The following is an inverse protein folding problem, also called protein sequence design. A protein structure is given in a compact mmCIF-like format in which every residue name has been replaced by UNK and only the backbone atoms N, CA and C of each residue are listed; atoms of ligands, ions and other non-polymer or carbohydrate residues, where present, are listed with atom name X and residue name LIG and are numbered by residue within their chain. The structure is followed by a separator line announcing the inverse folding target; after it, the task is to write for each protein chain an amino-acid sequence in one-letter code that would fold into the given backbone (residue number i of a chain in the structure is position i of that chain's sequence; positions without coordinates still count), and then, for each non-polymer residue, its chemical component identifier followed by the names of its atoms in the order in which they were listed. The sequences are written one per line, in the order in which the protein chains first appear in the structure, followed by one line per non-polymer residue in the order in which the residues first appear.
data_IF_749984870706
#
_entry.id   IF_749984870706
#
_cell.length_a   1.000
_cell.length_b   1.000
_cell.length_c   1.000
_cell.angle_alpha   90.00
_cell.angle_beta   90.00
_cell.angle_gamma   90.00
#
_symmetry.space_group_name_H-M   'P 1'
#
loop_
_entity.id
_entity.type
_entity.pdbx_description
1 polymer ?
#
# COMPACT_ATOMS: atom_id res chain seq x y z
N UNK A 1 -4.31 -2.58 2.32
CA UNK A 1 -5.39 -3.55 2.25
C UNK A 1 -6.45 -3.11 1.80
N UNK A 2 -7.20 -2.18 3.10
CA UNK A 2 -8.59 -2.23 2.70
C UNK A 2 -8.99 -0.67 2.14
N UNK A 3 -8.20 -0.38 1.48
CA UNK A 3 -8.18 0.66 0.21
C UNK A 3 -8.40 0.15 -1.37
N UNK A 4 -7.71 -1.23 -0.99
CA UNK A 4 -7.76 -2.10 -2.29
C UNK A 4 -8.90 -3.00 -2.18
N UNK A 5 -9.39 -3.27 -1.42
CA UNK A 5 -10.53 -3.97 -1.31
C UNK A 5 -11.96 -3.05 -1.18
N UNK A 6 -12.17 -2.11 -0.99
CA UNK A 6 -12.87 -0.82 -1.42
C UNK A 6 -13.14 -0.46 -2.61
N UNK A 7 -12.18 -0.65 -3.50
CA UNK A 7 -12.59 -0.24 -4.98
C UNK A 7 -12.34 1.32 -5.30
N UNK A 8 -11.52 1.79 -4.24
CA UNK A 8 -11.43 3.18 -4.25
C UNK A 8 -9.94 3.50 -4.90
N UNK A 9 -10.14 4.70 -6.10
CA UNK A 9 -9.27 4.86 -6.24
C UNK A 9 -8.71 6.01 -6.12
N UNK A 10 -7.21 6.12 -5.47
CA UNK A 10 -6.69 7.37 -5.27
C UNK A 10 -5.24 7.71 -6.31
N UNK A 11 -5.08 9.05 -5.93
CA UNK A 11 -3.79 9.27 -6.85
C UNK A 11 -2.44 8.38 -6.07
N UNK A 12 -1.33 7.74 -6.51
CA UNK A 12 -0.56 7.70 -6.65
C UNK A 12 0.27 8.27 -5.04
N UNK A 13 0.50 9.54 -5.46
CA UNK A 13 1.09 10.47 -4.04
C UNK A 13 0.23 10.10 -2.95
N UNK A 14 -1.07 9.55 -2.81
CA UNK A 14 -1.80 9.84 -1.56
C UNK A 14 -1.63 8.04 -1.13
N UNK A 15 -1.79 7.15 -1.83
CA UNK A 15 -1.41 5.30 -2.59
C UNK A 15 -0.15 5.63 -0.91
N UNK A 16 0.76 6.11 -1.53
CA UNK A 16 2.03 5.77 -1.33
C UNK A 16 2.57 7.16 0.00
N UNK A 17 2.05 8.04 0.42
CA UNK A 17 2.18 8.35 1.69
C UNK A 17 0.95 7.75 2.62
N UNK A 18 0.13 7.10 2.67
CA UNK A 18 -0.28 6.17 3.39
C UNK A 18 0.36 4.68 3.77
N UNK A 19 0.81 4.48 2.55
CA UNK A 19 2.07 3.07 3.25
C UNK A 19 3.23 3.63 3.93
N UNK A 20 3.81 4.48 3.31
CA UNK A 20 4.89 5.13 4.63
C UNK A 20 4.76 5.22 5.82
N UNK A 21 3.02 6.57 6.07
CA UNK A 21 3.04 6.39 6.95
C UNK A 21 2.61 5.22 8.21
N UNK A 22 2.03 4.43 7.31
CA UNK A 22 1.76 2.95 8.23
C UNK A 22 2.43 2.25 8.46
N UNK A 23 4.11 1.88 8.08
CA UNK A 23 5.45 1.25 7.91
C UNK A 23 6.20 2.05 9.07
N UNK A 24 6.31 3.15 8.77
CA UNK A 24 7.03 4.20 9.76
C UNK A 24 6.35 4.37 11.74
N UNK A 25 4.95 4.41 11.07
CA UNK A 25 4.50 4.31 12.39
C UNK A 25 4.31 3.33 13.28
N UNK A 26 4.81 1.91 13.12
CA UNK A 26 4.52 1.06 14.24
C UNK A 26 5.66 0.77 14.66
N UNK A 27 6.94 0.88 13.88
CA UNK A 27 8.33 1.09 14.53
C UNK A 27 8.27 1.91 15.63
N UNK A 28 8.18 3.38 15.58
CA UNK A 28 7.86 4.46 16.63
C UNK A 28 7.01 4.06 17.70
N UNK A 29 5.62 3.73 17.34
CA UNK A 29 4.77 3.50 18.63
C UNK A 29 5.19 2.49 19.16
N UNK A 30 6.10 1.18 18.72
CA UNK A 30 6.40 0.42 19.59
C UNK A 30 6.95 0.89 20.38
N UNK A 31 8.54 1.85 20.01
CA UNK A 31 9.34 1.97 20.35
C UNK A 31 8.85 3.23 21.49
N UNK A 32 8.22 3.88 21.70
CA UNK A 32 7.48 4.80 22.50
C UNK A 32 6.47 4.27 23.85
N UNK A 33 6.35 3.20 23.36
CA UNK A 33 5.01 2.27 24.54
C UNK A 33 6.30 1.40 25.35
N UNK A 34 7.03 0.97 24.78
CA UNK A 34 8.65 0.54 25.40
C UNK A 34 9.13 1.19 26.89
N UNK A 35 9.65 2.60 26.05
CA UNK A 35 10.43 3.51 26.46
C UNK A 35 9.42 4.36 27.39
N UNK A 36 7.94 4.65 27.26
CA UNK A 36 7.21 5.01 28.35
C UNK A 36 7.02 3.69 29.45
N UNK A 37 6.76 2.96 29.13
CA UNK A 37 6.15 1.73 29.91
C UNK A 37 7.62 1.20 30.92
N UNK A 38 8.86 1.48 30.20
CA UNK A 38 10.19 1.64 31.35
C UNK A 38 10.20 2.68 32.14
N UNK A 39 9.74 4.02 31.61
CA UNK A 39 9.85 4.81 32.38
C UNK A 39 9.10 5.06 33.25
N UNK A 40 7.94 4.39 33.61
CA UNK A 40 6.71 3.96 34.63
C UNK A 40 7.77 3.08 35.61
N UNK A 41 7.86 2.04 35.44
CA UNK A 41 8.74 1.34 36.02
C UNK A 41 9.59 1.78 36.92
N UNK A 42 10.41 2.47 36.18
CA UNK A 42 12.03 3.27 36.87
C UNK A 42 12.31 4.49 36.23
N UNK A 43 11.53 5.33 37.37
CA UNK A 43 11.43 6.51 36.64
C UNK A 43 12.98 7.38 36.87
N UNK A 44 13.85 6.65 38.32
CA UNK A 44 15.24 7.06 38.06
C UNK A 44 15.98 6.88 37.18
N UNK A 45 15.54 5.87 35.83
CA UNK A 45 16.60 5.46 34.85
C UNK A 45 15.82 6.43 33.76
N UNK A 46 15.01 7.61 34.17
CA UNK A 46 13.88 7.52 33.19
C UNK A 46 14.97 9.51 32.10
N UNK A 47 16.26 9.26 32.00
CA UNK A 47 16.47 9.93 31.41
C UNK A 47 16.75 10.52 29.93
N UNK A 48 16.46 11.98 29.37
CA UNK A 48 15.74 12.05 28.17
C UNK A 48 17.44 11.39 27.01
N UNK A 49 18.43 11.58 27.68
CA UNK A 49 19.62 11.13 27.44
C UNK A 49 19.56 9.66 26.98
N UNK A 50 18.97 9.34 28.07
CA UNK A 50 19.15 7.42 27.57
C UNK A 50 17.66 7.00 26.65
N UNK A 51 17.04 7.55 26.90
CA UNK A 51 16.04 7.40 25.78
C UNK A 51 15.94 7.76 24.05
N UNK A 52 16.67 8.82 24.03
CA UNK A 52 17.59 9.25 22.94
C UNK A 52 18.74 7.97 22.74
N UNK A 53 19.59 7.71 23.60
CA UNK A 53 20.17 6.76 22.92
C UNK A 53 19.47 5.54 22.85
N UNK A 54 18.62 4.80 23.50
CA UNK A 54 17.61 3.66 23.20
C UNK A 54 16.98 3.32 21.44
N UNK A 55 16.55 4.49 21.37
CA UNK A 55 15.89 5.01 20.08
C UNK A 55 16.92 4.59 19.00
N UNK A 56 18.02 5.71 19.42
CA UNK A 56 18.95 5.56 18.22
C UNK A 56 20.10 4.58 18.25
N UNK A 57 19.97 3.75 19.12
CA UNK A 57 20.73 1.83 19.42
C UNK A 57 19.04 0.95 18.46
N UNK A 58 18.08 1.42 18.91
CA UNK A 58 17.12 0.78 18.20
C UNK A 58 17.09 0.85 16.57
N UNK A 59 17.06 2.10 16.05
CA UNK A 59 16.91 2.38 14.91
C UNK A 59 17.81 1.81 14.14
N UNK A 60 19.60 2.11 14.29
CA UNK A 60 20.58 1.51 13.94
C UNK A 60 20.80 0.04 14.14
N UNK A 61 20.27 -0.95 14.82
CA UNK A 61 20.31 -2.00 14.71
C UNK A 61 19.35 -2.71 13.77
N UNK A 62 17.86 -1.77 14.46
CA UNK A 62 17.13 -2.49 13.26
C UNK A 62 17.59 -2.11 11.85
N UNK A 63 17.83 -1.10 11.53
CA UNK A 63 18.22 -0.69 9.98
C UNK A 63 19.41 -2.08 9.43
N UNK A 64 19.73 -1.85 10.12
CA UNK A 64 21.70 -2.84 10.01
C UNK A 64 21.09 -4.26 9.54
N UNK A 65 20.29 -5.13 9.88
CA UNK A 65 19.51 -6.17 10.40
C UNK A 65 18.67 -6.16 9.38
N UNK A 66 17.59 -5.24 9.21
CA UNK A 66 16.23 -5.45 8.44
C UNK A 66 17.35 -5.41 6.48
N UNK A 67 18.19 -4.67 6.31
CA UNK A 67 18.41 -4.19 5.36
C UNK A 67 20.12 -5.34 4.91
N UNK A 68 20.63 -6.05 6.13
CA UNK A 68 21.55 -7.50 5.95
C UNK A 68 20.47 -8.73 5.23
N UNK A 69 19.92 -8.83 6.04
CA UNK A 69 18.74 -9.74 6.01
C UNK A 69 18.42 -9.51 5.13
N UNK A 70 17.61 -8.28 4.48
CA UNK A 70 17.27 -8.42 3.44
C UNK A 70 17.86 -8.97 1.96
N UNK A 71 19.13 -8.01 1.67
CA UNK A 71 19.91 -8.33 0.91
C UNK A 71 20.37 -10.14 1.16
N UNK A 72 20.30 -10.67 1.99
CA UNK A 72 20.49 -12.22 1.86
C UNK A 72 20.07 -13.03 1.28
N UNK A 73 18.64 -12.60 2.33
CA UNK A 73 17.56 -13.56 1.64
C UNK A 73 17.04 -12.88 0.09
N UNK A 74 16.99 -11.68 -0.09
CA UNK A 74 16.97 -12.02 -1.84
C UNK A 74 17.62 -12.42 -2.85
N UNK A 75 19.35 -12.34 -2.16
CA UNK A 75 20.29 -13.06 -2.79
C UNK A 75 20.08 -14.76 -3.04
N UNK A 76 19.42 -15.65 -2.00
CA UNK A 76 19.05 -16.56 -1.73
C UNK A 76 18.18 -16.85 -2.85
N UNK A 77 16.91 -16.50 -2.85
CA UNK A 77 15.81 -16.33 -3.38
C UNK A 77 16.35 -16.21 -4.91
N UNK A 78 16.73 -15.37 -5.51
CA UNK A 78 17.19 -15.16 -6.79
C UNK A 78 18.31 -16.41 -6.67
N UNK A 79 18.72 -17.51 -6.29
CA UNK A 79 19.39 -18.29 -6.46
C UNK A 79 18.87 -20.05 -6.37
N UNK A 80 17.76 -20.26 -5.75
CA UNK A 80 17.01 -21.16 -5.81
C UNK A 80 15.99 -21.24 -6.66
N UNK A 81 15.95 -22.28 -7.37
CA UNK A 81 15.23 -22.58 -8.65
C UNK A 81 13.80 -23.20 -8.23
N UNK A 82 13.02 -21.78 -7.53
CA UNK A 82 11.43 -22.27 -7.18
C UNK A 82 10.68 -21.80 -8.20
N UNK A 83 10.36 -22.96 -9.01
CA UNK A 83 9.09 -23.20 -10.14
C UNK A 83 8.43 -22.97 -9.26
N UNK A 84 7.13 -22.43 -11.05
CA UNK A 84 5.73 -22.37 -10.46
C UNK A 84 5.01 -23.09 -9.45
N UNK A 85 5.19 -24.09 -8.65
CA UNK A 85 4.31 -25.13 -8.27
C UNK A 85 4.37 -24.93 -6.56
N UNK A 86 5.97 -23.80 -6.27
CA UNK A 86 6.18 -23.33 -5.06
C UNK A 86 5.67 -21.73 -4.87
N UNK A 87 4.93 -21.66 -4.85
CA UNK A 87 4.37 -20.13 -4.52
C UNK A 87 4.21 -20.08 -2.73
N UNK A 88 3.46 -21.49 -2.93
CA UNK A 88 3.41 -21.20 -0.82
C UNK A 88 4.67 -21.09 -0.07
N UNK A 89 5.45 -22.57 -0.80
CA UNK A 89 6.90 -22.55 -0.28
C UNK A 89 7.57 -21.53 -0.42
N UNK A 90 7.86 -20.33 -1.00
CA UNK A 90 8.56 -19.21 -1.29
C UNK A 90 7.55 -18.02 -0.44
N UNK A 91 6.62 -18.31 -0.32
CA UNK A 91 5.39 -17.21 0.87
C UNK A 91 5.96 -17.65 2.80
N UNK A 92 5.99 -19.11 2.72
CA UNK A 92 6.57 -19.58 3.78
C UNK A 92 7.72 -19.64 3.86
N UNK A 93 8.73 -19.24 3.53
CA UNK A 93 10.47 -18.78 3.35
C UNK A 93 10.23 -17.48 3.98
N UNK A 94 9.57 -16.57 2.99
CA UNK A 94 9.74 -15.55 3.23
C UNK A 94 9.41 -14.77 4.92
N UNK A 95 7.85 -15.34 4.97
CA UNK A 95 7.28 -15.50 6.58
C UNK A 95 8.43 -15.69 7.48
N UNK A 96 9.02 -16.83 7.25
CA UNK A 96 9.88 -17.48 8.29
C UNK A 96 11.58 -16.47 8.56
N UNK A 97 11.98 -16.15 7.18
CA UNK A 97 12.69 -15.57 7.01
C UNK A 97 12.68 -13.83 7.81
N UNK A 98 11.43 -13.43 7.60
CA UNK A 98 10.77 -12.21 8.44
C UNK A 98 10.15 -12.62 10.07
N UNK A 99 10.18 -13.56 10.52
CA UNK A 99 10.58 -13.49 11.63
C UNK A 99 11.52 -14.29 12.24
N UNK A 100 12.63 -14.84 11.74
CA UNK A 100 13.85 -14.47 12.15
C UNK A 100 14.76 -13.48 12.59
N UNK A 101 14.52 -12.37 10.85
CA UNK A 101 14.76 -11.09 11.42
C UNK A 101 14.64 -10.19 12.34
N UNK A 102 13.17 -10.45 12.32
CA UNK A 102 12.54 -9.67 13.79
C UNK A 102 12.72 -9.75 14.84
N UNK A 103 12.62 -11.62 15.48
CA UNK A 103 13.74 -11.92 16.44
C UNK A 103 15.38 -11.57 16.39
N UNK A 104 15.84 -11.72 15.60
CA UNK A 104 17.27 -11.53 15.39
C UNK A 104 17.66 -9.78 15.94
N UNK A 105 17.12 -9.49 15.32
CA UNK A 105 16.98 -7.76 15.74
C UNK A 105 16.29 -7.76 16.97
N UNK A 106 15.41 -7.88 17.47
CA UNK A 106 15.32 -7.95 19.21
C UNK A 106 16.26 -8.24 19.92
N UNK A 107 16.89 -9.41 19.84
CA UNK A 107 17.84 -10.37 20.87
C UNK A 107 18.80 -9.36 20.83
N UNK A 108 19.27 -8.66 19.57
CA UNK A 108 20.55 -8.13 19.84
C UNK A 108 19.83 -6.53 20.31
N UNK A 109 18.97 -5.81 20.60
CA UNK A 109 18.72 -4.48 21.30
C UNK A 109 18.13 -4.05 19.95
N UNK A 110 17.83 -4.40 18.61
CA UNK A 110 17.22 -3.29 17.90
C UNK A 110 15.61 -3.68 17.48
N UNK A 111 15.22 -2.80 16.89
CA UNK A 111 14.09 -2.42 16.31
C UNK A 111 13.53 -3.68 15.50
N UNK A 112 12.77 -5.08 15.97
CA UNK A 112 12.10 -6.42 15.00
C UNK A 112 11.44 -5.60 14.16
N UNK A 113 10.56 -4.19 14.41
CA UNK A 113 9.66 -3.89 13.25
C UNK A 113 10.08 -3.14 12.14
N UNK A 114 11.16 -1.98 12.61
CA UNK A 114 11.91 -1.60 11.91
C UNK A 114 12.62 -2.76 11.04
N UNK A 115 13.09 -3.45 11.54
CA UNK A 115 13.95 -4.37 10.86
C UNK A 115 13.47 -5.70 9.59
N UNK A 116 11.85 -5.90 9.75
CA UNK A 116 11.14 -6.97 9.07
C UNK A 116 10.54 -5.79 8.09
N UNK A 117 10.33 -4.44 8.28
CA UNK A 117 9.99 -3.85 7.42
C UNK A 117 11.14 -3.13 5.79
N UNK A 118 11.95 -2.73 6.58
CA UNK A 118 13.16 -2.83 6.03
C UNK A 118 13.67 -4.30 4.86
N UNK A 119 13.78 -5.28 5.86
CA UNK A 119 14.17 -5.85 5.21
C UNK A 119 13.17 -6.93 3.67
N UNK A 120 11.36 -6.55 4.31
CA UNK A 120 10.32 -6.71 2.92
C UNK A 120 10.94 -5.76 1.63
N UNK A 121 10.96 -4.68 2.14
CA UNK A 121 11.03 -3.54 1.18
C UNK A 121 12.52 -3.66 0.29
N UNK A 122 13.39 -4.28 0.89
CA UNK A 122 14.95 -4.68 0.22
C UNK A 122 14.83 -6.02 -0.49
N UNK A 123 14.20 -7.24 -0.02
CA UNK A 123 13.67 -8.74 -0.92
C UNK A 123 12.27 -8.17 -1.76
N UNK A 124 11.69 -7.29 -2.10
CA UNK A 124 10.67 -6.98 -2.83
C UNK A 124 11.47 -6.13 -3.80
N UNK A 125 12.67 -5.75 -3.75
CA UNK A 125 13.12 -4.78 -4.40
C UNK A 125 14.32 -6.17 -5.46
N UNK A 126 14.95 -6.42 -4.84
CA UNK A 126 15.81 -7.26 -5.10
C UNK A 126 14.94 -8.55 -5.90
N UNK A 127 14.44 -9.12 -5.32
CA UNK A 127 13.77 -10.76 -5.98
C UNK A 127 12.24 -10.02 -6.14
N UNK A 128 11.60 -9.27 -7.03
CA UNK A 128 10.60 -8.73 -7.28
C UNK A 128 9.50 -9.84 -8.15
N UNK A 129 10.19 -10.73 -8.96
CA UNK A 129 9.25 -11.79 -9.45
C UNK A 129 9.23 -12.31 -9.00
N UNK A 130 10.26 -12.92 -8.03
CA UNK A 130 10.16 -13.87 -6.88
C UNK A 130 8.69 -13.65 -5.59
N UNK A 131 8.57 -12.52 -5.34
CA UNK A 131 7.79 -11.88 -4.51
C UNK A 131 6.46 -11.72 -5.10
N UNK A 132 6.26 -11.16 -6.52
CA UNK A 132 4.71 -10.98 -6.90
C UNK A 132 4.45 -12.51 -6.58
N UNK A 133 5.17 -13.68 -7.35
CA UNK A 133 4.31 -14.79 -6.94
C UNK A 133 3.79 -15.39 -6.02
N UNK A 134 4.71 -14.82 -4.56
CA UNK A 134 4.71 -15.33 -3.03
C UNK A 134 3.33 -14.20 -2.33
N UNK A 135 2.64 -12.85 -3.00
CA UNK A 135 2.40 -12.23 -2.65
C UNK A 135 0.67 -12.52 -2.37
N UNK A 136 0.05 -13.49 -3.17
CA UNK A 136 -1.08 -14.03 -2.45
C UNK A 136 -1.36 -15.52 -1.44
N UNK A 137 0.07 -15.81 -1.54
CA UNK A 137 0.58 -16.29 0.24
C UNK A 137 0.45 -15.73 1.12
N UNK A 138 1.23 -14.45 0.99
CA UNK A 138 1.41 -13.69 1.79
C UNK A 138 0.31 -13.06 2.59
N UNK A 139 -0.43 -12.31 1.78
CA UNK A 139 -2.27 -11.91 2.19
C UNK A 139 -2.86 -13.24 2.43
N UNK A 140 -2.79 -14.23 2.62
CA UNK A 140 -3.62 -15.24 3.08
C UNK A 140 -3.16 -15.23 4.49
N UNK A 141 -1.79 -15.20 4.74
CA UNK A 141 -1.19 -15.84 5.96
C UNK A 141 -1.61 -14.21 7.20
N UNK A 142 -1.78 -13.33 6.37
CA UNK A 142 -1.74 -11.70 7.21
C UNK A 142 -3.24 -11.93 7.16
N UNK A 143 -4.38 -12.25 6.47
CA UNK A 143 -5.45 -12.36 6.82
C UNK A 143 -5.43 -13.41 8.07
N UNK A 144 -5.60 -14.81 7.94
CA UNK A 144 -5.13 -15.28 9.07
C UNK A 144 -4.63 -15.23 10.02
N UNK A 145 -3.25 -14.01 10.23
CA UNK A 145 -2.72 -13.88 11.06
C UNK A 145 -4.06 -12.79 11.92
N UNK A 146 -4.48 -11.71 11.17
CA UNK A 146 -5.24 -10.84 11.47
C UNK A 146 -6.43 -10.98 12.16
N UNK A 147 -7.14 -12.22 11.54
CA UNK A 147 -8.69 -13.00 12.45
C UNK A 147 -8.38 -13.07 13.86
N UNK A 148 -7.06 -14.15 13.52
CA UNK A 148 -6.71 -14.90 14.98
C UNK A 148 -6.51 -14.01 16.54
N UNK A 149 -5.52 -12.69 15.69
CA UNK A 149 -5.25 -11.84 16.33
C UNK A 149 -6.54 -10.71 16.99
N UNK A 150 -7.28 -10.44 16.46
CA UNK A 150 -8.65 -9.87 16.65
C UNK A 150 -9.54 -10.86 17.79
N UNK A 151 -9.55 -11.95 16.52
CA UNK A 151 -10.55 -13.11 18.23
C UNK A 151 -9.79 -13.50 19.41
N UNK A 152 -8.76 -13.17 19.35
CA UNK A 152 -8.17 -13.37 20.62
C UNK A 152 -7.92 -11.79 21.61
N UNK A 153 -7.75 -10.73 21.21
CA UNK A 153 -8.20 -9.42 21.47
C UNK A 153 -9.45 -8.95 22.40
N UNK A 154 -10.54 -10.07 21.70
CA UNK A 154 -12.14 -9.92 21.58
C UNK A 154 -12.15 -10.63 22.71
N UNK A 155 -11.60 -11.87 22.77
CA UNK A 155 -11.52 -12.75 24.45
C UNK A 155 -10.60 -12.32 25.41
N UNK A 156 -9.94 -11.95 25.36
CA UNK A 156 -9.45 -10.90 26.60
C UNK A 156 -10.13 -9.33 27.44
N UNK A 157 -10.63 -9.14 26.57
CA UNK A 157 -11.60 -7.47 26.88
C UNK A 157 -12.54 -8.47 28.00
N UNK A 158 -12.96 -7.62 28.91
CA UNK A 158 -14.28 -7.60 30.00
C UNK A 158 -15.37 -6.76 29.87
N UNK A 159 -16.30 -6.93 29.14
CA UNK A 159 -17.44 -6.24 28.75
C UNK A 159 -18.35 -5.65 29.52
N UNK A 160 -18.24 -6.20 30.90
CA UNK A 160 -18.72 -5.40 32.16
C UNK A 160 -18.01 -4.47 32.17
N UNK A 161 -16.50 -4.18 32.38
CA UNK A 161 -15.97 -3.18 32.49
C UNK A 161 -15.53 -2.24 31.60
N UNK A 162 -15.92 -2.32 30.46
CA UNK A 162 -16.29 -1.55 29.29
C UNK A 162 -17.36 -0.57 29.42
N UNK A 163 -18.22 -1.27 29.33
CA UNK A 163 -19.82 -0.65 29.81
C UNK A 163 -19.46 0.44 31.35
N UNK A 164 -18.64 0.31 32.15
CA UNK A 164 -18.63 0.91 33.28
C UNK A 164 -18.23 2.71 33.27
N UNK A 165 -17.26 2.39 32.06
CA UNK A 165 -16.53 3.80 31.96
C UNK A 165 -16.51 4.15 30.59
N UNK A 166 -16.88 3.65 29.35
CA UNK A 166 -17.39 3.62 27.85
C UNK A 166 -17.44 5.66 27.66
N UNK A 167 -18.04 6.18 28.17
CA UNK A 167 -17.61 7.66 28.59
C UNK A 167 -16.71 8.11 28.14
N UNK A 168 -15.83 8.51 29.16
CA UNK A 168 -14.27 8.75 29.10
C UNK A 168 -13.65 7.91 28.02
N UNK A 169 -13.82 6.40 28.05
CA UNK A 169 -13.17 6.12 26.82
C UNK A 169 -13.54 6.36 25.57
N UNK A 170 -14.85 6.80 24.98
CA UNK A 170 -15.08 7.11 23.98
C UNK A 170 -14.79 8.93 23.50
N UNK A 171 -14.81 9.24 24.94
CA UNK A 171 -14.23 10.96 24.75
C UNK A 171 -12.63 11.03 24.03
N UNK A 172 -11.71 9.99 24.59
CA UNK A 172 -10.30 9.82 24.03
C UNK A 172 -10.42 9.57 22.95
N UNK A 173 -11.42 8.27 22.57
CA UNK A 173 -11.12 7.75 20.76
C UNK A 173 -11.55 8.54 20.22
N UNK A 174 -12.48 10.05 20.04
CA UNK A 174 -13.64 10.65 19.24
C UNK A 174 -12.27 12.37 19.20
N UNK A 175 -11.52 12.15 20.41
CA UNK A 175 -10.46 13.44 20.48
C UNK A 175 -9.17 12.86 19.66
N UNK A 176 -9.04 11.91 19.67
CA UNK A 176 -7.60 11.05 19.14
C UNK A 176 -8.19 11.31 17.56
N UNK A 177 -9.61 10.70 17.12
CA UNK A 177 -10.00 10.56 15.58
C UNK A 177 -9.81 12.15 15.54
N UNK A 178 -10.93 13.47 15.70
CA UNK A 178 -11.29 14.31 15.28
C UNK A 178 -10.39 15.47 15.83
N UNK A 179 -9.28 15.37 16.57
CA UNK A 179 -8.75 16.31 17.17
C UNK A 179 -7.08 16.31 16.92
N UNK A 180 -6.22 15.14 17.67
CA UNK A 180 -5.31 14.75 18.06
C UNK A 180 -4.93 13.92 16.17
N UNK A 181 -4.96 13.58 15.63
CA UNK A 181 -5.25 12.88 14.36
C UNK A 181 -4.72 14.45 12.84
N UNK A 182 -6.06 14.82 12.70
CA UNK A 182 -6.12 16.26 11.98
C UNK A 182 -5.41 17.19 11.91
N UNK A 183 -4.64 17.25 13.36
CA UNK A 183 -3.81 18.41 14.04
C UNK A 183 -2.30 17.85 13.35
N UNK A 184 -1.85 16.52 13.73
CA UNK A 184 -0.54 15.65 13.16
C UNK A 184 -0.55 15.71 12.07
N UNK A 185 -1.45 15.31 11.19
CA UNK A 185 -1.60 15.13 9.65
C UNK A 185 -1.16 16.60 9.01
N UNK A 186 -2.00 17.51 9.53
CA UNK A 186 -1.80 18.66 9.04
C UNK A 186 -0.26 19.39 9.12
N UNK A 187 0.31 19.26 10.57
CA UNK A 187 1.33 19.66 10.42
C UNK A 187 2.88 19.13 9.85
N UNK A 188 2.33 18.07 9.75
CA UNK A 188 3.72 17.04 8.74
C UNK A 188 3.08 17.48 7.23
N UNK A 189 2.05 17.19 6.71
CA UNK A 189 1.92 17.40 4.99
C UNK A 189 1.69 18.86 5.18
N UNK A 190 1.36 19.69 5.40
CA UNK A 190 1.38 21.44 4.83
C UNK A 190 2.30 21.94 4.38
N UNK A 191 3.54 21.34 5.14
CA UNK A 191 4.71 22.15 4.58
C UNK A 191 5.62 21.15 3.12
N UNK A 192 4.35 20.08 3.20
CA UNK A 192 4.82 19.02 2.10
C UNK A 192 4.00 19.73 0.88
N UNK A 193 3.23 20.36 0.88
CA UNK A 193 2.49 20.98 -0.21
C UNK A 193 1.10 20.23 -0.13
N UNK A 194 0.38 19.50 0.72
CA UNK A 194 -0.72 18.80 0.03
C UNK A 194 -1.65 19.45 0.52
N UNK A 195 -3.14 19.29 -0.81
CA UNK A 195 -4.06 20.28 0.13
C UNK A 195 -4.63 20.06 0.90
N UNK A 196 -5.58 20.77 1.40
CA UNK A 196 -6.82 20.46 2.44
C UNK A 196 -7.54 19.01 2.45
N UNK A 197 -7.90 18.74 1.19
CA UNK A 197 -8.80 18.06 0.79
C UNK A 197 -7.80 16.53 0.72
N UNK A 198 -6.69 16.53 0.64
CA UNK A 198 -6.19 15.24 0.95
C UNK A 198 -5.36 15.02 2.57
N UNK A 199 -5.29 15.92 2.95
CA UNK A 199 -4.99 16.06 4.64
C UNK A 199 -6.42 15.54 5.00
N UNK A 200 -7.05 16.08 5.00
CA UNK A 200 -8.86 15.42 5.39
C UNK A 200 -8.96 14.33 5.21
N UNK A 201 -8.69 13.98 3.66
CA UNK A 201 -8.64 12.04 3.66
C UNK A 201 -7.61 11.84 4.43
N UNK A 202 -6.41 11.59 4.34
CA UNK A 202 -5.45 10.95 5.08
C UNK A 202 -5.51 11.14 6.69
N UNK A 203 -6.38 12.48 7.11
CA UNK A 203 -6.63 12.17 8.55
C UNK A 203 -7.82 11.65 8.78
N UNK A 204 -8.83 10.83 7.51
CA UNK A 204 -9.95 10.18 8.10
C UNK A 204 -9.68 8.97 7.94
N UNK A 205 -8.66 8.25 6.94
CA UNK A 205 -8.46 7.21 6.21
C UNK A 205 -7.31 6.58 7.23
N UNK A 206 -6.73 7.16 8.39
CA UNK A 206 -6.08 6.67 9.57
C UNK A 206 -6.48 5.43 10.23
N UNK A 207 -7.11 4.51 9.79
CA UNK A 207 -7.69 3.51 10.09
C UNK A 207 -6.70 2.82 10.96
N UNK A 208 -7.02 2.44 12.76
CA UNK A 208 -5.94 1.92 13.21
C UNK A 208 -6.62 0.39 13.12
N UNK A 209 -5.41 -0.41 13.02
CA UNK A 209 -5.45 -1.89 12.96
C UNK A 209 -5.22 -2.45 14.54
N UNK A 210 -4.64 -3.67 14.52
CA UNK A 210 -5.15 -4.36 15.43
C UNK A 210 -3.54 -3.63 16.05
N UNK A 211 -2.46 -3.12 15.59
CA UNK A 211 -1.39 -2.98 16.38
C UNK A 211 -1.63 -2.24 17.41
N UNK A 212 -2.19 -1.03 17.50
CA UNK A 212 -2.14 -0.30 19.08
C UNK A 212 -2.89 -1.37 19.94
N UNK A 213 -3.90 -2.15 20.31
CA UNK A 213 -4.59 -2.55 21.11
C UNK A 213 -3.03 -4.46 21.22
N UNK A 214 -2.20 -4.53 20.14
CA UNK A 214 -1.44 -5.71 20.81
C UNK A 214 -0.44 -4.55 21.39
N UNK A 215 0.31 -3.47 21.22
CA UNK A 215 1.21 -2.60 22.18
C UNK A 215 0.67 -2.05 23.32
N UNK A 216 -0.77 -2.23 23.40
CA UNK A 216 -1.35 -2.09 24.60
C UNK A 216 -1.19 -3.35 25.85
N UNK A 217 -0.69 -4.59 25.08
CA UNK A 217 -0.45 -5.77 26.13
C UNK A 217 0.69 -5.97 26.52
N UNK A 218 2.15 -5.03 25.76
CA UNK A 218 3.54 -4.40 26.85
C UNK A 218 3.42 -3.95 27.63
N UNK A 219 2.64 -2.79 28.14
CA UNK A 219 2.24 -1.97 29.61
C UNK A 219 1.62 -3.83 30.79
N UNK A 220 0.96 -4.36 30.14
CA UNK A 220 0.28 -5.61 30.78
C UNK A 220 1.14 -6.44 30.89
N UNK A 221 2.15 -7.10 30.08
CA UNK A 221 2.97 -8.02 30.25
C UNK A 221 4.21 -7.59 31.64
N UNK A 222 4.93 -6.28 31.21
CA UNK A 222 5.48 -5.30 31.97
C UNK A 222 4.95 -5.06 33.32
N UNK A 223 3.60 -5.31 34.00
CA UNK A 223 2.80 -5.13 35.36
C UNK A 223 3.20 -3.36 35.82
N UNK A 224 3.23 -2.89 34.24
CA UNK A 224 2.93 -1.34 35.14
C UNK A 224 1.29 -1.21 35.34
N UNK A 225 1.20 -0.08 36.05
CA UNK A 225 -0.04 0.34 36.68
C UNK A 225 -1.00 0.77 36.03
N UNK A 226 -2.56 0.28 36.50
CA UNK A 226 -3.24 0.58 35.43
C UNK A 226 -2.71 0.35 34.01
N UNK A 227 -2.13 -0.80 33.74
CA UNK A 227 -2.04 -0.98 32.82
C UNK A 227 -3.12 -1.70 31.43
N UNK A 228 -4.16 -2.18 32.29
CA UNK A 228 -5.65 -2.73 32.23
C UNK A 228 -6.69 -1.60 31.23
N UNK A 229 -6.57 -0.70 32.39
CA UNK A 229 -7.21 0.62 31.62
C UNK A 229 -7.07 1.29 29.73
N UNK A 230 -5.31 1.29 30.07
CA UNK A 230 -4.65 1.26 29.28
C UNK A 230 -4.91 0.19 27.81
N UNK A 231 -5.28 -0.64 28.29
CA UNK A 231 -5.74 -1.70 27.16
C UNK A 231 -7.09 -1.95 26.80
N UNK A 232 -8.07 -1.08 27.93
CA UNK A 232 -9.46 -1.23 27.53
C UNK A 232 -9.68 0.22 26.84
N UNK A 233 -8.96 1.37 26.92
CA UNK A 233 -8.92 2.50 25.44
C UNK A 233 -8.76 2.87 24.67
N UNK A 234 -7.53 1.42 24.83
CA UNK A 234 -6.55 1.26 23.15
C UNK A 234 -7.84 0.36 22.53
N UNK A 235 -8.36 -0.92 23.11
CA UNK A 235 -9.54 -1.36 22.08
C UNK A 235 -10.71 -1.02 21.57
N UNK A 236 -11.24 0.24 22.95
CA UNK A 236 -12.62 1.24 22.25
C UNK A 236 -12.03 2.08 21.00
N UNK A 237 -10.65 2.29 21.20
CA UNK A 237 -10.06 3.26 19.90
C UNK A 237 -10.30 2.28 18.85
N UNK A 238 -10.08 1.66 18.98
CA UNK A 238 -9.43 0.69 17.52
C UNK A 238 -11.32 0.47 17.26
N UNK A 239 -11.78 -0.41 17.98
CA UNK A 239 -13.53 -0.35 17.29
C UNK A 239 -13.62 0.77 17.38
N UNK A 240 -14.03 2.22 17.46
CA UNK A 240 -14.72 2.85 17.29
C UNK A 240 -14.13 3.27 15.98
N UNK A 241 -12.41 3.70 15.40
CA UNK A 241 -11.99 3.73 14.40
C UNK A 241 -12.37 2.46 13.33
N UNK A 242 -12.88 1.63 13.69
CA UNK A 242 -12.90 0.54 12.26
C UNK A 242 -14.68 0.51 12.17
N UNK A 243 -15.69 0.84 13.46
CA UNK A 243 -16.93 1.07 12.67
C UNK A 243 -17.21 2.19 12.15
N UNK A 244 -16.50 3.63 13.10
CA UNK A 244 -16.95 4.82 12.17
C UNK A 244 -16.00 5.03 10.98
N UNK A 245 -14.73 5.19 10.78
CA UNK A 245 -14.07 5.26 9.81
C UNK A 245 -13.96 4.11 8.65
N UNK A 246 -14.02 3.06 9.29
CA UNK A 246 -13.91 1.96 8.38
C UNK A 246 -15.48 1.92 7.18
N UNK A 247 -16.31 1.64 8.08
CA UNK A 247 -17.75 2.10 7.45
C UNK A 247 -18.39 3.35 6.39
N UNK A 248 -16.93 4.36 6.90
CA UNK A 248 -17.11 5.91 6.18
C UNK A 248 -16.03 5.99 4.98
N UNK A 249 -15.46 4.86 4.51
CA UNK A 249 -14.27 5.68 4.14
C UNK A 249 -14.55 6.19 2.47
N UNK A 250 -15.55 5.02 1.90
CA UNK A 250 -16.26 5.19 0.48
C UNK A 250 -16.63 6.88 0.69
N UNK A 251 -17.87 7.27 1.42
CA UNK A 251 -18.38 8.79 1.76
C UNK A 251 -17.45 9.83 2.00
N UNK A 252 -15.99 9.31 2.86
CA UNK A 252 -14.59 10.28 2.87
C UNK A 252 -14.27 10.69 1.53
N UNK A 253 -14.04 9.12 1.06
CA UNK A 253 -13.20 9.64 -0.49
C UNK A 253 -14.13 10.74 -1.31
N UNK A 254 -15.51 10.68 -1.46
CA UNK A 254 -16.31 11.93 -2.24
C UNK A 254 -16.27 12.82 -1.38
N UNK A 255 -16.38 13.21 0.07
CA UNK A 255 -16.70 13.94 0.62
C UNK A 255 -15.21 15.02 0.33
N UNK A 256 -14.14 14.69 0.46
CA UNK A 256 -13.00 14.87 0.15
C UNK A 256 -12.80 15.29 -1.35
N UNK A 257 -13.65 14.76 -2.02
CA UNK A 257 -13.05 14.43 -3.60
C UNK A 257 -11.81 14.12 -4.20
N UNK A 258 -11.15 12.86 -3.45
CA UNK A 258 -9.80 12.34 -3.93
C UNK A 258 -10.15 10.91 -4.55
N UNK A 259 -11.13 10.54 -5.05
CA UNK A 259 -11.79 9.51 -5.95
C UNK A 259 -11.12 10.29 -7.40
N UNK A 260 -10.00 9.43 -7.80
CA UNK A 260 -9.82 9.26 -9.34
C UNK A 260 -11.29 8.86 -10.26
N UNK A 261 -11.50 9.58 -11.22
CA UNK A 261 -12.66 8.91 -11.73
C UNK A 261 -12.27 7.45 -12.62
N UNK A 262 -13.48 7.33 -12.91
CA UNK A 262 -12.89 5.24 -13.01
C UNK A 262 -12.81 5.58 -14.32
N UNK A 263 -11.32 5.06 -14.93
CA UNK A 263 -11.52 4.96 -16.63
C UNK A 263 -12.32 4.62 -17.49
N UNK A 264 -13.68 4.51 -17.20
CA UNK A 264 -14.78 3.63 -18.18
C UNK A 264 -15.95 4.97 -17.70
N UNK A 265 -15.54 5.86 -16.93
CA UNK A 265 -16.32 7.09 -16.89
C UNK A 265 -16.30 8.38 -17.62
N UNK A 266 -15.09 8.44 -18.48
CA UNK A 266 -15.28 9.56 -18.95
C UNK A 266 -14.20 8.59 -20.28
N UNK A 267 -15.08 9.60 -21.74
CA UNK A 267 -14.40 9.63 -22.99
C UNK A 267 -12.80 10.26 -22.59
N UNK A 268 -13.01 11.16 -22.31
CA UNK A 268 -11.87 12.21 -22.46
C UNK A 268 -10.78 11.86 -21.53
N UNK A 269 -10.71 11.09 -20.56
CA UNK A 269 -9.79 10.48 -19.47
C UNK A 269 -8.96 9.45 -20.57
N UNK A 270 -9.65 8.67 -21.41
CA UNK A 270 -8.85 7.99 -22.21
C UNK A 270 -7.99 8.66 -23.49
N UNK A 271 -7.81 9.91 -24.04
CA UNK A 271 -6.91 10.23 -24.24
C UNK A 271 -5.94 10.74 -23.81
N UNK A 272 -5.61 10.74 -22.51
CA UNK A 272 -4.52 11.64 -21.61
C UNK A 272 -3.04 10.98 -21.80
N UNK A 273 -3.07 9.39 -21.88
CA UNK A 273 -1.37 8.74 -21.65
C UNK A 273 -1.47 7.80 -22.82
N UNK A 274 -0.82 8.44 -23.74
CA UNK A 274 -0.74 8.26 -25.35
C UNK A 274 0.76 6.76 -25.57
N UNK A 275 0.47 5.58 -25.03
CA UNK A 275 1.78 4.90 -25.45
C UNK A 275 0.87 3.43 -25.20
N UNK A 276 -0.38 2.89 -26.19
CA UNK A 276 -1.02 1.41 -25.68
C UNK A 276 -0.28 0.64 -26.76
N UNK A 277 -0.03 -0.51 -26.31
CA UNK A 277 0.10 -1.73 -26.64
C UNK A 277 -0.81 -2.33 -27.26
N UNK A 278 -1.32 -3.04 -28.35
CA UNK A 278 -2.37 -3.25 -28.98
C UNK A 278 -2.51 -4.69 -29.22
N UNK A 279 -2.70 -5.89 -29.00
CA UNK A 279 -2.50 -7.29 -29.35
C UNK A 279 -3.39 -6.61 -31.15
N UNK A 280 -1.91 -7.17 -31.76
CA UNK A 280 -2.16 -7.44 -33.15
C UNK A 280 -3.36 -7.76 -34.24
N UNK A 281 -4.00 -9.16 -33.66
CA UNK A 281 -5.39 -9.82 -33.81
C UNK A 281 -6.72 -9.00 -33.46
N UNK A 282 -6.80 -7.39 -32.89
CA UNK A 282 -7.69 -7.13 -32.40
C UNK A 282 -7.99 -6.30 -33.32
N UNK A 283 -9.60 -6.46 -33.91
CA UNK A 283 -10.69 -5.60 -34.94
C UNK A 283 -9.79 -4.23 -34.62
N UNK A 284 -9.91 -3.54 -35.96
CA UNK A 284 -9.18 -2.16 -36.24
C UNK A 284 -10.16 -1.54 -35.89
N UNK A 285 -11.34 -1.52 -36.14
CA UNK A 285 -12.65 -0.70 -36.07
C UNK A 285 -12.98 -0.90 -34.51
N UNK A 286 -13.26 -1.45 -33.75
CA UNK A 286 -13.22 -1.71 -32.20
C UNK A 286 -12.14 -0.72 -31.68
N UNK A 287 -11.03 -0.88 -32.44
CA UNK A 287 -10.32 0.30 -31.77
C UNK A 287 -10.08 1.54 -32.11
N UNK A 288 -10.24 1.56 -33.31
CA UNK A 288 -11.09 2.84 -34.07
C UNK A 288 -12.60 3.82 -33.53
N UNK A 289 -13.41 2.78 -32.55
CA UNK A 289 -14.49 3.08 -32.34
C UNK A 289 -14.55 3.61 -30.74
N UNK A 290 -13.31 2.78 -30.03
CA UNK A 290 -12.87 3.14 -28.39
C UNK A 290 -12.25 4.44 -28.28
N UNK A 291 -11.36 4.78 -29.37
CA UNK A 291 -10.49 5.86 -29.28
C UNK A 291 -10.91 7.13 -29.97
N UNK A 292 -12.23 6.87 -30.20
CA UNK A 292 -12.79 8.34 -31.27
C UNK A 292 -11.98 8.76 -33.01
N UNK A 293 -11.42 7.45 -33.11
CA UNK A 293 -10.89 7.61 -34.38
C UNK A 293 -11.67 7.05 -35.58
N UNK A 294 -11.43 7.96 -36.85
CA UNK A 294 -12.72 7.93 -37.67
C UNK A 294 -12.43 6.44 -38.39
N UNK A 295 -13.82 6.06 -38.67
CA UNK A 295 -13.88 4.51 -39.43
C UNK A 295 -12.91 3.85 -40.30
N UNK A 296 -11.82 2.95 -40.22
CA UNK A 296 -11.47 2.50 -40.73
C UNK A 296 -11.39 1.89 -42.56
N UNK A 297 -12.75 1.44 -42.49
CA UNK A 297 -13.21 0.46 -43.24
C UNK A 297 -13.03 -0.30 -43.28
N UNK A 298 -12.41 -0.59 -42.49
CA UNK A 298 -12.49 -2.38 -42.51
C UNK A 298 -12.22 -3.17 -41.21
N UNK A 299 -13.12 -4.50 -41.28
CA UNK A 299 -13.59 -4.77 -40.14
C UNK A 299 -12.37 -6.02 -39.97
N UNK A 300 -11.42 -6.36 -39.91
CA UNK A 300 -10.19 -7.20 -39.81
C UNK A 300 -9.59 -6.76 -38.55
N UNK A 301 -7.86 -7.80 -38.38
CA UNK A 301 -7.06 -7.49 -37.57
C UNK A 301 -6.59 -6.40 -37.68
N UNK A 302 -6.05 -5.41 -36.70
CA UNK A 302 -5.31 -4.27 -36.93
C UNK A 302 -3.72 -4.23 -38.03
N UNK A 303 -3.15 -5.86 -37.25
CA UNK A 303 -2.25 -5.91 -38.65
C UNK A 303 -2.15 -5.92 -39.61
N UNK A 304 -3.50 -6.77 -40.26
CA UNK A 304 -3.72 -6.89 -40.98
C UNK A 304 -4.32 -5.37 -42.07
N UNK A 305 -4.82 -4.89 -41.66
CA UNK A 305 -5.45 -3.61 -41.56
C UNK A 305 -3.93 -2.49 -42.09
N UNK A 306 -2.65 -2.61 -40.89
CA UNK A 306 -1.74 -1.72 -41.13
C UNK A 306 -0.91 -2.13 -42.36
N UNK A 307 -0.99 -3.44 -42.99
CA UNK A 307 -0.19 -4.00 -43.89
C UNK A 307 -0.80 -3.90 -45.45
N UNK A 308 -2.02 -3.53 -45.23
CA UNK A 308 -3.18 -2.93 -46.31
C UNK A 308 -2.45 -1.41 -46.43
N UNK A 309 -2.54 -0.90 -45.65
CA UNK A 309 -2.74 1.01 -45.66
C UNK A 309 -0.69 0.98 -46.30
N UNK A 310 0.11 0.11 -45.78
CA UNK A 310 1.51 -0.01 -46.27
C UNK A 310 1.55 -0.22 -47.54
N UNK A 311 0.69 -1.15 -48.31
CA UNK A 311 0.22 -1.83 -49.50
C UNK A 311 1.59 -2.74 -49.44
N UNK A 312 1.94 -3.37 -48.61
CA UNK A 312 3.13 -4.12 -48.54
C UNK A 312 3.33 -4.61 -46.81
N UNK A 313 3.86 -6.11 -46.89
CA UNK A 313 3.85 -6.86 -45.40
C UNK A 313 4.66 -5.67 -44.43
N UNK A 314 4.07 -5.23 -43.05
CA UNK A 314 4.34 -4.63 -42.73
C UNK A 314 5.68 -5.24 -41.42
N UNK A 315 6.73 -4.30 -41.36
CA UNK A 315 7.72 -5.11 -40.39
C UNK A 315 8.35 -4.04 -39.12
N UNK A 316 8.66 -4.71 -38.02
CA UNK A 316 8.71 -4.06 -36.76
C UNK A 316 9.35 -2.32 -37.01
N UNK A 317 9.11 -1.50 -36.47
CA UNK A 317 8.94 0.21 -36.77
C UNK A 317 8.38 0.84 -37.44
N UNK A 318 7.78 0.33 -38.83
CA UNK A 318 6.24 0.48 -39.48
C UNK A 318 5.84 1.54 -38.63
N UNK A 319 5.25 2.25 -39.30
CA UNK A 319 3.64 2.90 -38.98
C UNK A 319 2.83 3.73 -39.87
N UNK A 320 1.64 4.00 -38.97
CA UNK A 320 0.78 4.55 -39.89
C UNK A 320 -0.20 5.84 -39.11
N UNK A 321 -0.45 6.95 -39.72
CA UNK A 321 -1.25 8.06 -38.85
C UNK A 321 -2.74 8.02 -39.46
N UNK A 322 -3.33 7.82 -38.42
CA UNK A 322 -4.70 7.46 -38.56
C UNK A 322 -5.42 8.37 -37.92
N UNK A 323 -6.01 9.78 -38.20
CA UNK A 323 -7.01 10.41 -37.38
C UNK A 323 -5.74 11.47 -36.79
N UNK A 324 -6.23 11.51 -35.41
CA UNK A 324 -5.10 11.37 -34.26
C UNK A 324 -4.53 10.84 -33.51
N UNK A 325 -4.04 9.86 -34.19
CA UNK A 325 -3.47 8.82 -33.65
C UNK A 325 -2.32 7.83 -34.82
N UNK A 326 -1.07 7.52 -34.02
CA UNK A 326 -0.49 6.82 -34.84
C UNK A 326 0.18 5.75 -34.22
N UNK A 327 0.05 4.62 -35.51
CA UNK A 327 -0.26 2.91 -35.11
C UNK A 327 0.96 2.50 -35.50
N UNK A 328 2.42 2.12 -34.89
CA UNK A 328 3.32 1.39 -34.88
C UNK A 328 3.38 0.01 -34.92
N UNK A 329 4.30 -0.48 -35.79
CA UNK A 329 4.54 -1.96 -35.36
C UNK A 329 5.50 -2.60 -34.51
N UNK A 330 5.40 -2.86 -33.40
CA UNK A 330 6.71 -3.08 -31.77
C UNK A 330 7.18 -4.44 -32.10
N UNK A 331 6.10 -5.67 -32.26
CA UNK A 331 6.92 -6.87 -32.31
C UNK A 331 6.59 -7.53 -33.89
N UNK A 332 7.34 -8.53 -33.51
CA UNK A 332 6.92 -9.47 -34.92
C UNK A 332 6.95 -10.74 -34.29
N UNK A 333 6.53 -12.09 -35.02
CA UNK A 333 6.41 -13.37 -34.25
C UNK A 333 6.73 -14.15 -35.33
N UNK A 334 7.95 -13.88 -36.10
CA UNK A 334 8.30 -14.47 -37.55
C UNK A 334 8.07 -13.68 -38.47
N UNK A 335 6.90 -13.90 -39.71
CA UNK A 335 6.48 -13.29 -40.21
C UNK A 335 5.50 -12.25 -40.57
N UNK A 336 5.00 -12.38 -38.92
CA UNK A 336 3.56 -11.72 -38.45
C UNK A 336 3.96 -11.00 -37.52
N UNK A 337 2.98 -9.90 -37.45
CA UNK A 337 3.10 -8.56 -36.26
C UNK A 337 2.23 -9.72 -35.46
N UNK A 338 3.31 -9.42 -33.89
CA UNK A 338 2.62 -9.46 -32.61
C UNK A 338 2.00 -8.49 -32.24
N UNK A 339 2.86 -7.56 -32.16
CA UNK A 339 2.38 -6.25 -31.49
C UNK A 339 1.93 -4.85 -31.93
N UNK A 340 1.18 -4.43 -31.48
CA UNK A 340 1.08 -2.85 -32.44
C UNK A 340 0.94 -1.95 -31.20
N UNK A 341 1.86 -0.65 -31.32
CA UNK A 341 2.09 0.21 -30.51
C UNK A 341 0.76 1.23 -31.19
N UNK A 342 0.23 1.72 -30.35
CA UNK A 342 -0.77 3.17 -30.49
C UNK A 342 -0.64 4.34 -29.90
N UNK A 343 -0.58 5.37 -30.33
CA UNK A 343 0.12 6.74 -29.93
C UNK A 343 -0.92 7.53 -30.19
N UNK A 344 -1.53 8.47 -28.77
CA UNK A 344 -2.26 9.15 -29.62
C UNK A 344 -2.06 10.66 -29.54
N UNK A 345 -1.94 11.32 -30.30
CA UNK A 345 -1.96 13.06 -30.40
C UNK A 345 -2.95 13.59 -29.77
N UNK A 346 -2.70 14.90 -29.28
CA UNK A 346 -3.91 15.66 -29.07
C UNK A 346 -4.46 16.69 -30.22
N UNK A 347 -5.42 16.02 -30.14
CA UNK A 347 -6.42 16.83 -31.35
C UNK A 347 -6.53 18.11 -31.19
N UNK A 348 -6.13 19.07 -32.04
CA UNK A 348 -6.26 20.62 -31.94
C UNK A 348 -7.59 21.00 -31.59
N UNK A 349 -7.51 21.59 -30.75
CA UNK A 349 -8.70 22.18 -30.25
C UNK A 349 -9.53 23.17 -31.75
N UNK A 350 -11.00 22.08 -31.44
CA UNK A 350 -11.84 23.19 -32.46
C UNK A 350 -12.23 24.59 -31.69
N UNK A 351 -11.72 25.44 -32.35
CA UNK A 351 -11.90 26.79 -31.73
C UNK A 351 -13.42 27.17 -32.03
N UNK A 352 -14.31 26.94 -31.55
CA UNK A 352 -15.97 26.96 -31.83
C UNK A 352 -15.90 29.15 -31.94
N UNK A 353 -16.20 28.65 -33.23
CA UNK A 353 -16.44 30.36 -34.10
C UNK A 353 -17.91 30.45 -33.50
#
# INVERSE_FOLDING_TARGET
ALLKSSGLRVSERLSSTLEIESGLNDPMAVFLVLTLSAALIRPEDATAGAMLWTFGQQAVLGTLIGLLGGMGAGALLNRLPLGGAAEGLTALLLLAAGIGVFGGAGWLGGSGFLAVYLFGLVVAHRASAVVERALAGMDGFAWLAQAMLFLLLGLLVTPSRLLDHWLPMLAVALALMFVARPLAVALCLKPLRFSWQEIGFISWVGLRGAVPVVLALIPMMLAVPQARVLFDVAFVVVLASLVLQGSTMVWAARLFNVNLPDAQDEPAVRVVFGDFALDARAPVRDICSFYGLPDPGYDGAVADWIARELKRPAVAGDGIDWGHAHFAVRDMDGKRVAQVGLLLYHAPEQDPG
#
